data_IF_255036835051
#
_entry.id   IF_255036835051
#
_cell.length_a   1.000
_cell.length_b   1.000
_cell.length_c   1.000
_cell.angle_alpha   90.00
_cell.angle_beta   90.00
_cell.angle_gamma   90.00
#
_symmetry.space_group_name_H-M   'P 1'
#
loop_
_entity.id
_entity.type
_entity.pdbx_description
1 polymer ?
#
# COMPACT_ATOMS: atom_id res chain seq x y z
N UNK A 1 25.03 -2.05 -43.75
CA UNK A 1 24.42 -1.37 -42.84
C UNK A 1 23.76 -1.92 -41.68
N UNK A 2 24.84 -2.66 -40.55
CA UNK A 2 23.84 -3.14 -39.01
C UNK A 2 24.87 -3.38 -37.88
N UNK A 3 25.73 -2.37 -37.98
CA UNK A 3 26.45 -2.56 -36.80
C UNK A 3 27.23 -1.01 -35.90
N UNK A 4 26.84 -0.15 -36.48
CA UNK A 4 26.62 0.88 -35.63
C UNK A 4 25.90 1.72 -35.01
N UNK A 5 24.31 0.84 -34.58
CA UNK A 5 23.45 1.31 -34.09
C UNK A 5 23.51 0.32 -32.84
N UNK A 6 24.33 -0.84 -32.86
CA UNK A 6 24.44 -1.66 -31.24
C UNK A 6 25.82 -1.27 -30.59
N UNK A 7 26.64 -0.21 -30.86
CA UNK A 7 28.16 0.61 -29.99
C UNK A 7 27.34 1.60 -29.28
N UNK A 8 26.35 2.36 -29.93
CA UNK A 8 25.73 3.68 -29.38
C UNK A 8 24.20 2.88 -28.31
N UNK A 9 24.18 2.12 -28.11
CA UNK A 9 22.99 1.27 -27.28
C UNK A 9 24.01 0.78 -25.98
N UNK A 10 25.35 0.33 -26.33
CA UNK A 10 26.10 -0.17 -25.14
C UNK A 10 27.08 0.75 -24.56
N UNK A 11 27.07 2.38 -25.22
CA UNK A 11 27.57 3.06 -24.83
C UNK A 11 26.31 3.60 -24.00
N UNK A 12 25.29 4.03 -24.49
CA UNK A 12 24.14 5.16 -23.61
C UNK A 12 23.83 4.03 -22.59
N UNK A 13 23.63 2.45 -22.32
CA UNK A 13 23.40 1.29 -21.32
C UNK A 13 24.59 1.82 -20.70
N UNK A 14 25.85 2.00 -20.43
CA UNK A 14 27.20 2.20 -19.63
C UNK A 14 26.94 3.60 -19.37
N UNK A 15 26.50 4.49 -20.30
CA UNK A 15 25.76 6.06 -18.93
C UNK A 15 24.48 5.58 -18.44
N UNK A 16 24.09 4.77 -18.62
CA UNK A 16 22.89 4.57 -17.51
C UNK A 16 22.83 3.24 -16.40
N UNK A 17 23.87 3.02 -16.71
CA UNK A 17 24.01 1.90 -15.19
C UNK A 17 24.18 2.85 -14.12
N UNK A 18 23.49 2.42 -12.97
CA UNK A 18 23.46 3.30 -11.66
C UNK A 18 24.80 3.49 -11.08
N UNK A 19 25.81 2.51 -11.46
CA UNK A 19 27.26 2.76 -10.92
C UNK A 19 27.90 3.42 -11.74
N UNK A 20 28.10 4.11 -12.25
CA UNK A 20 28.88 4.76 -13.07
C UNK A 20 28.74 6.50 -13.18
N UNK A 21 27.53 6.85 -12.86
CA UNK A 21 26.73 8.37 -12.30
C UNK A 21 27.36 8.82 -10.69
N UNK A 22 27.81 7.71 -10.14
CA UNK A 22 27.97 7.68 -8.40
C UNK A 22 29.65 8.50 -8.21
N UNK A 23 30.22 8.78 -9.35
CA UNK A 23 31.56 9.32 -9.12
C UNK A 23 32.00 11.05 -9.65
N UNK A 24 31.11 11.53 -10.42
CA UNK A 24 31.30 12.67 -10.98
C UNK A 24 30.91 13.95 -10.65
N UNK A 25 30.22 14.38 -9.48
CA UNK A 25 29.65 15.58 -8.74
C UNK A 25 30.38 15.88 -8.02
N UNK A 26 31.62 16.89 -7.87
CA UNK A 26 31.96 17.49 -7.02
C UNK A 26 31.42 18.51 -6.49
N UNK A 27 30.12 18.06 -5.93
CA UNK A 27 29.58 18.43 -4.36
C UNK A 27 30.94 18.95 -3.34
N UNK A 28 30.83 19.86 -2.80
CA UNK A 28 31.37 20.00 -1.34
C UNK A 28 30.92 18.64 -0.69
N UNK A 29 31.67 17.95 -0.27
CA UNK A 29 31.45 16.88 0.60
C UNK A 29 30.62 16.83 1.80
N UNK A 30 29.64 17.16 1.79
CA UNK A 30 28.31 17.68 2.57
C UNK A 30 29.12 17.19 4.29
N UNK A 31 29.75 16.35 4.72
CA UNK A 31 30.66 16.38 5.98
C UNK A 31 32.17 16.97 6.32
N UNK A 32 32.48 17.62 5.01
CA UNK A 32 33.52 18.54 5.30
C UNK A 32 33.12 19.72 6.67
N UNK A 33 31.95 19.84 6.61
CA UNK A 33 31.17 21.08 6.91
C UNK A 33 29.72 20.95 7.91
N UNK A 34 30.40 21.08 9.39
CA UNK A 34 28.88 20.93 10.13
C UNK A 34 27.57 21.37 9.83
N UNK A 35 27.60 22.57 9.47
CA UNK A 35 26.48 23.58 9.05
C UNK A 35 26.01 22.71 7.88
N UNK A 36 26.59 22.02 6.70
CA UNK A 36 25.94 21.67 5.15
C UNK A 36 25.57 19.99 5.72
N UNK A 37 26.20 19.37 6.63
CA UNK A 37 25.84 18.21 7.22
C UNK A 37 24.07 18.20 8.37
N UNK A 38 24.37 19.41 8.78
CA UNK A 38 23.14 19.51 9.95
C UNK A 38 22.14 20.54 9.70
N UNK A 39 22.19 21.13 8.66
CA UNK A 39 21.28 22.26 8.26
C UNK A 39 20.57 22.45 7.34
N UNK A 40 19.42 22.76 6.61
CA UNK A 40 19.09 23.11 5.44
C UNK A 40 18.14 21.73 4.96
N UNK A 41 18.69 20.51 5.55
CA UNK A 41 17.49 18.99 5.13
C UNK A 41 15.64 19.98 5.27
N UNK A 42 15.20 20.41 4.61
CA UNK A 42 13.60 19.50 4.69
C UNK A 42 13.15 18.62 4.21
N UNK A 43 12.75 17.86 4.95
CA UNK A 43 12.59 16.07 4.71
C UNK A 43 11.26 15.61 4.13
N UNK A 44 10.38 16.42 3.80
CA UNK A 44 9.15 16.51 3.38
C UNK A 44 8.71 15.90 2.04
N UNK A 45 9.67 15.66 1.18
CA UNK A 45 9.58 14.59 -0.39
C UNK A 45 10.27 13.67 -0.33
N UNK A 46 10.15 12.30 -0.62
CA UNK A 46 11.04 10.79 -0.67
C UNK A 46 12.23 11.38 -1.59
N UNK A 47 12.26 12.13 -2.48
CA UNK A 47 13.32 12.96 -3.41
C UNK A 47 14.45 13.53 -2.69
N UNK A 48 13.93 14.26 -1.51
CA UNK A 48 14.54 15.31 -0.69
C UNK A 48 15.48 14.03 0.47
N UNK A 49 14.68 12.93 0.97
CA UNK A 49 14.96 12.08 1.79
C UNK A 49 16.10 11.33 1.30
N UNK A 50 15.86 10.87 0.02
CA UNK A 50 16.52 9.90 -0.65
C UNK A 50 17.85 10.57 -1.35
N UNK A 51 17.59 12.19 -1.66
CA UNK A 51 18.79 12.56 -1.79
C UNK A 51 19.77 12.81 -0.68
N UNK A 52 19.26 13.30 0.38
CA UNK A 52 20.31 13.15 1.71
C UNK A 52 20.59 11.58 2.03
N UNK A 53 20.17 10.78 2.12
CA UNK A 53 20.22 9.55 2.54
C UNK A 53 21.38 8.88 1.48
N UNK A 54 20.99 8.88 -0.17
CA UNK A 54 21.79 8.44 -1.06
C UNK A 54 23.02 8.96 -1.76
N UNK A 55 22.72 10.19 -1.87
CA UNK A 55 23.57 11.18 -2.45
C UNK A 55 24.72 12.41 -1.74
N UNK A 56 24.16 12.62 -0.92
CA UNK A 56 24.75 13.80 0.09
C UNK A 56 25.44 13.03 1.29
N UNK A 57 24.91 12.34 2.09
CA UNK A 57 24.98 11.63 3.32
C UNK A 57 25.48 10.25 3.34
N UNK A 58 25.59 9.49 2.53
CA UNK A 58 25.89 8.03 1.65
C UNK A 58 26.06 7.28 2.74
N UNK A 59 24.54 7.55 3.78
CA UNK A 59 24.70 6.51 4.85
C UNK A 59 24.27 5.36 4.92
N UNK A 60 23.04 5.23 3.48
CA UNK A 60 23.18 3.61 3.61
C UNK A 60 24.34 2.97 2.96
N UNK A 61 24.95 3.78 2.05
CA UNK A 61 26.62 2.86 1.98
C UNK A 61 27.73 2.82 3.16
N UNK A 62 27.76 3.73 4.02
CA UNK A 62 28.38 3.56 5.16
C UNK A 62 27.53 2.32 5.89
N UNK A 63 26.42 2.50 6.07
CA UNK A 63 25.75 1.16 6.83
C UNK A 63 25.86 0.13 6.35
N UNK A 64 25.95 -0.17 5.35
CA UNK A 64 26.18 -1.55 4.32
C UNK A 64 27.81 -1.84 4.63
N UNK A 65 28.88 -0.95 4.57
CA UNK A 65 30.21 -1.13 4.97
C UNK A 65 30.34 -1.59 6.24
N UNK A 66 29.64 -1.09 7.28
CA UNK A 66 29.91 -1.21 8.49
C UNK A 66 29.16 -2.34 9.03
N UNK A 67 27.77 -2.74 8.22
CA UNK A 67 27.46 -4.20 8.86
C UNK A 67 28.18 -5.21 8.31
N UNK A 68 29.20 -5.40 7.05
CA UNK A 68 29.67 -6.14 6.52
C UNK A 68 30.83 -6.28 7.08
N UNK A 69 31.86 -5.14 7.55
CA UNK A 69 33.02 -5.16 8.43
C UNK A 69 32.72 -5.57 9.85
N UNK A 70 31.85 -5.73 10.20
CA UNK A 70 31.46 -6.37 11.68
C UNK A 70 31.57 -7.88 11.92
N UNK A 71 32.01 -8.16 12.85
CA UNK A 71 31.68 -9.52 13.06
C UNK A 71 30.34 -9.89 13.43
N UNK A 72 29.60 -9.59 13.91
CA UNK A 72 27.61 -9.88 14.24
C UNK A 72 27.06 -9.41 13.29
N UNK A 73 27.91 -9.27 11.61
CA UNK A 73 27.10 -8.80 10.67
C UNK A 73 25.83 -7.71 11.00
N UNK A 74 24.76 -7.99 10.92
CA UNK A 74 23.54 -7.77 10.82
C UNK A 74 23.12 -7.56 12.10
N UNK A 75 23.33 -8.50 13.10
CA UNK A 75 23.00 -8.40 14.41
C UNK A 75 23.59 -7.57 15.58
N UNK A 76 22.64 -7.31 15.98
CA UNK A 76 23.24 -6.30 17.74
C UNK A 76 23.63 -4.91 16.77
N UNK A 77 23.36 -4.85 15.47
CA UNK A 77 24.30 -3.52 14.77
C UNK A 77 24.04 -2.31 15.15
N UNK A 78 22.90 -1.86 15.66
CA UNK A 78 22.41 -0.35 16.02
C UNK A 78 23.31 -0.04 17.21
N UNK A 79 23.34 -0.91 18.15
CA UNK A 79 24.08 -1.15 19.52
C UNK A 79 26.12 -0.94 19.52
N UNK A 80 25.69 -1.88 18.44
CA UNK A 80 27.49 -1.93 18.30
C UNK A 80 27.48 -0.46 17.26
N UNK A 81 27.05 -0.21 16.78
CA UNK A 81 27.48 1.56 15.80
C UNK A 81 27.30 2.38 16.50
N UNK A 82 26.49 2.29 17.83
CA UNK A 82 26.81 3.26 18.61
C UNK A 82 27.95 3.27 19.45
N UNK A 83 28.05 2.22 20.18
CA UNK A 83 29.37 1.55 20.67
C UNK A 83 30.81 2.05 19.99
N UNK A 84 30.50 1.61 18.60
CA UNK A 84 31.80 2.04 17.61
C UNK A 84 31.87 3.75 17.30
N UNK A 85 30.91 4.21 16.95
CA UNK A 85 30.95 5.92 17.51
C UNK A 85 31.29 6.67 18.71
N UNK A 86 30.81 5.96 19.78
CA UNK A 86 30.81 6.02 20.78
C UNK A 86 32.42 5.93 21.79
N UNK A 87 32.90 4.80 21.11
CA UNK A 87 34.37 4.14 21.75
C UNK A 87 34.01 3.90 23.08
N UNK A 88 33.24 3.39 23.31
CA UNK A 88 32.45 2.29 24.18
C UNK A 88 31.19 2.74 24.86
N UNK A 89 29.79 2.46 25.35
CA UNK A 89 28.69 2.95 26.06
C UNK A 89 28.97 2.45 27.26
N UNK A 90 28.46 3.38 28.56
CA UNK A 90 28.80 3.15 30.00
C UNK A 90 27.74 2.40 30.40
N UNK A 91 26.93 1.44 29.82
CA UNK A 91 26.01 0.51 29.70
C UNK A 91 24.24 1.02 29.97
N UNK A 92 24.28 2.15 29.04
CA UNK A 92 23.24 2.35 29.33
C UNK A 92 23.42 3.05 27.27
N UNK A 93 22.70 2.19 26.27
CA UNK A 93 22.84 2.10 25.09
C UNK A 93 21.49 2.80 24.79
N UNK A 94 21.08 3.97 24.20
CA UNK A 94 19.77 4.59 23.71
C UNK A 94 19.56 3.69 22.96
N UNK A 95 20.09 2.62 21.93
CA UNK A 95 19.42 2.17 20.65
C UNK A 95 19.33 0.39 21.57
N UNK A 96 19.40 0.64 22.19
CA UNK A 96 18.65 -0.79 23.17
C UNK A 96 17.48 -1.37 22.99
N UNK A 97 16.25 0.32 22.97
CA UNK A 97 15.10 -0.13 23.06
C UNK A 97 14.27 -0.13 21.34
N UNK A 98 15.21 0.04 20.50
CA UNK A 98 14.51 0.71 19.60
C UNK A 98 13.79 -0.89 18.48
N UNK A 99 14.19 -1.97 18.47
CA UNK A 99 14.05 -3.37 18.59
C UNK A 99 12.82 -3.53 18.97
N UNK A 100 12.03 -2.87 20.09
CA UNK A 100 10.60 -3.12 20.86
C UNK A 100 10.01 -1.86 20.31
N UNK A 101 8.58 -2.01 19.98
CA UNK A 101 7.81 -0.99 19.28
C UNK A 101 7.58 -0.19 20.77
N UNK A 102 7.17 -0.84 22.25
CA UNK A 102 6.23 -0.37 23.36
C UNK A 102 7.44 0.38 24.18
N UNK A 103 9.03 -0.11 23.73
CA UNK A 103 9.71 0.75 24.57
C UNK A 103 10.26 2.30 23.40
N UNK A 104 11.41 3.26 24.07
CA UNK A 104 11.31 4.34 23.69
C UNK A 104 12.69 3.82 22.91
N UNK A 105 12.96 4.31 21.64
CA UNK A 105 13.61 4.18 20.65
C UNK A 105 14.88 6.30 20.84
N UNK A 106 15.81 5.92 21.52
CA UNK A 106 16.79 7.19 21.96
C UNK A 106 17.82 6.92 21.36
N UNK A 107 18.53 6.27 20.23
CA UNK A 107 19.94 5.92 19.97
C UNK A 107 20.48 7.55 20.03
N UNK A 108 22.02 7.40 20.37
CA UNK A 108 22.75 8.70 20.54
C UNK A 108 22.13 9.42 21.88
N UNK A 109 20.95 8.93 22.96
CA UNK A 109 20.36 9.57 23.65
C UNK A 109 19.45 11.08 23.47
N UNK A 110 18.85 10.98 21.83
CA UNK A 110 18.88 12.58 21.30
C UNK A 110 19.66 13.24 21.31
N UNK A 111 20.67 13.21 21.38
CA UNK A 111 21.51 13.90 20.67
C UNK A 111 21.54 15.04 19.10
N UNK A 112 21.89 15.89 19.08
CA UNK A 112 21.48 16.66 18.36
C UNK A 112 22.62 16.80 16.90
N UNK A 113 22.52 16.73 15.80
CA UNK A 113 23.31 16.84 14.60
C UNK A 113 24.47 17.34 14.81
N UNK A 114 24.86 18.62 15.34
CA UNK A 114 25.42 19.33 15.47
C UNK A 114 26.52 19.13 16.60
N UNK A 115 26.04 18.59 17.62
CA UNK A 115 26.57 17.68 18.98
C UNK A 115 27.68 16.61 18.75
N UNK A 116 26.51 15.72 17.75
CA UNK A 116 27.04 14.48 17.56
C UNK A 116 28.54 14.77 16.49
N UNK A 117 28.74 15.75 15.44
CA UNK A 117 29.63 16.18 14.29
C UNK A 117 30.62 16.27 15.72
N UNK A 118 30.11 17.39 16.07
CA UNK A 118 31.46 17.89 16.81
C UNK A 118 32.20 17.56 18.03
N UNK A 119 31.58 16.08 18.73
CA UNK A 119 32.24 15.07 19.30
C UNK A 119 32.68 13.63 19.03
N UNK A 120 32.28 13.81 17.86
CA UNK A 120 32.38 12.05 17.23
C UNK A 120 32.43 12.09 16.09
N UNK A 121 32.18 13.35 15.53
CA UNK A 121 32.22 13.53 13.79
C UNK A 121 33.77 13.47 13.39
N UNK A 122 35.19 12.43 13.41
CA UNK A 122 36.05 12.24 13.93
C UNK A 122 36.76 12.33 12.43
N UNK A 123 37.85 11.96 11.94
CA UNK A 123 38.42 11.58 10.57
C UNK A 123 37.51 10.36 9.81
N UNK A 124 37.21 9.71 10.57
CA UNK A 124 36.66 8.56 9.99
C UNK A 124 35.19 9.11 9.21
N UNK A 125 34.88 8.45 7.39
CA UNK A 125 33.52 8.69 7.20
C UNK A 125 32.10 8.48 8.08
N UNK A 126 32.28 7.12 8.78
CA UNK A 126 30.98 6.90 9.26
C UNK A 126 30.68 7.38 10.72
N UNK A 127 31.58 7.95 11.08
CA UNK A 127 31.80 8.77 11.97
C UNK A 127 31.22 9.83 12.24
N UNK A 128 31.33 10.87 10.77
CA UNK A 128 30.08 11.67 10.47
C UNK A 128 28.90 11.55 9.94
N UNK A 129 28.73 10.08 9.60
CA UNK A 129 27.37 10.04 8.79
C UNK A 129 26.28 9.51 9.76
N UNK A 130 27.36 8.97 11.07
CA UNK A 130 26.04 8.17 11.78
C UNK A 130 24.98 9.01 12.48
N UNK A 131 24.46 10.57 12.60
CA UNK A 131 23.60 11.21 12.82
C UNK A 131 22.39 10.49 12.04
N UNK A 132 22.72 10.64 10.98
CA UNK A 132 21.51 10.40 9.49
C UNK A 132 21.48 8.73 9.93
N UNK A 133 22.19 8.14 9.70
CA UNK A 133 21.70 6.74 10.06
C UNK A 133 20.92 6.36 11.24
N UNK A 134 21.42 7.04 12.49
CA UNK A 134 20.22 6.83 13.50
C UNK A 134 19.19 7.84 13.64
N UNK A 135 18.74 8.65 13.30
CA UNK A 135 17.58 9.41 12.86
C UNK A 135 16.90 8.19 12.00
N UNK A 136 17.43 7.79 10.90
CA UNK A 136 16.53 6.76 9.95
C UNK A 136 15.81 5.85 11.37
N UNK A 137 16.70 5.08 12.18
CA UNK A 137 16.11 3.88 12.63
C UNK A 137 15.38 4.74 13.70
N UNK A 138 15.46 5.65 14.28
CA UNK A 138 14.77 6.41 15.14
C UNK A 138 13.08 6.44 14.06
N UNK A 139 13.20 7.28 13.20
CA UNK A 139 11.94 7.35 12.26
C UNK A 139 11.24 5.93 12.09
N UNK A 140 12.34 5.07 11.71
CA UNK A 140 12.15 3.81 11.58
C UNK A 140 10.82 3.34 12.75
N UNK A 141 11.15 3.47 13.90
CA UNK A 141 10.67 3.34 15.44
C UNK A 141 9.00 4.18 15.25
N UNK A 142 9.47 5.48 15.09
CA UNK A 142 8.20 6.41 15.64
C UNK A 142 6.95 5.69 14.23
N UNK A 143 6.77 5.65 13.10
CA UNK A 143 6.54 5.22 12.20
C UNK A 143 5.84 3.78 12.16
N UNK A 144 6.71 2.93 12.73
CA UNK A 144 5.89 1.73 13.13
C UNK A 144 4.86 1.90 14.12
N UNK A 145 5.33 2.11 15.36
CA UNK A 145 4.63 2.95 16.39
C UNK A 145 3.36 3.65 15.97
N UNK A 146 3.38 4.66 15.33
CA UNK A 146 2.35 5.22 14.53
C UNK A 146 1.08 4.61 13.40
N UNK A 147 2.10 3.35 13.34
CA UNK A 147 1.04 2.39 12.38
C UNK A 147 0.48 1.65 13.12
N UNK A 148 1.15 1.17 14.20
CA UNK A 148 0.29 0.01 15.38
C UNK A 148 -0.35 0.52 15.66
N UNK A 149 -0.88 2.00 16.26
CA UNK A 149 -1.70 2.61 17.12
C UNK A 149 -2.52 3.01 15.97
N UNK A 150 -2.62 3.30 14.75
CA UNK A 150 -3.64 3.54 13.92
C UNK A 150 -3.91 2.21 13.80
N UNK A 151 -3.61 0.93 13.45
CA UNK A 151 -4.13 -0.22 13.01
C UNK A 151 -5.07 -0.88 14.04
N UNK A 152 -4.94 -0.26 15.90
CA UNK A 152 -5.47 -0.76 17.04
C UNK A 152 -6.65 0.13 17.00
N UNK A 153 -6.88 1.77 16.63
CA UNK A 153 -7.35 2.58 16.79
C UNK A 153 -8.45 2.32 16.07
N UNK A 154 -8.04 1.69 14.56
CA UNK A 154 -8.65 1.67 13.25
C UNK A 154 -9.73 0.66 13.42
N UNK A 155 -9.16 -0.48 13.74
CA UNK A 155 -9.82 -2.03 14.30
C UNK A 155 -11.56 -1.53 15.02
N UNK A 156 -11.03 -1.21 16.01
CA UNK A 156 -11.95 -0.44 16.79
C UNK A 156 -13.26 -0.28 16.20
N UNK A 157 -12.90 0.98 15.40
CA UNK A 157 -13.32 1.56 14.22
C UNK A 157 -14.32 0.90 13.25
N UNK A 158 -13.60 -0.39 12.89
CA UNK A 158 -14.19 -1.11 11.62
C UNK A 158 -15.24 -1.90 12.04
N UNK A 159 -14.96 -2.77 13.79
CA UNK A 159 -15.92 -3.38 14.09
C UNK A 159 -17.41 -2.50 14.15
N UNK A 160 -17.15 -1.34 14.78
CA UNK A 160 -18.12 -0.69 14.47
C UNK A 160 -19.23 -0.34 12.89
N UNK A 161 -18.47 -0.02 12.05
CA UNK A 161 -18.73 0.31 10.39
C UNK A 161 -19.09 -0.66 9.79
N UNK A 162 -18.79 -1.87 10.02
CA UNK A 162 -18.95 -3.11 9.47
C UNK A 162 -20.68 -3.37 9.75
N UNK A 163 -21.31 -3.29 11.17
CA UNK A 163 -22.43 -3.54 11.46
C UNK A 163 -23.40 -2.25 10.77
N UNK A 164 -22.95 -1.52 10.11
CA UNK A 164 -23.56 -0.22 9.96
C UNK A 164 -23.82 -0.21 8.33
N UNK A 165 -22.61 -0.96 7.86
CA UNK A 165 -22.26 -1.29 6.32
C UNK A 165 -23.47 -2.33 5.94
N UNK A 166 -23.50 -3.42 7.35
CA UNK A 166 -24.23 -4.73 6.35
C UNK A 166 -26.13 -3.88 6.66
N UNK A 167 -26.00 -2.81 7.40
CA UNK A 167 -27.80 -2.17 7.62
C UNK A 167 -27.58 -1.05 6.37
N UNK A 168 -26.76 -0.45 6.23
CA UNK A 168 -26.87 0.35 5.04
C UNK A 168 -26.99 -0.10 3.74
N UNK A 169 -26.40 -1.39 3.47
CA UNK A 169 -26.91 -1.95 2.00
C UNK A 169 -27.94 -3.00 2.12
N UNK A 170 -27.64 -3.73 3.00
CA UNK A 170 -29.06 -4.59 3.84
C UNK A 170 -28.62 -5.90 2.90
N UNK A 171 -26.85 -6.08 3.44
CA UNK A 171 -26.55 -7.45 3.14
C UNK A 171 -26.10 -8.46 4.49
N UNK A 172 -24.98 -9.04 4.23
CA UNK A 172 -24.14 -9.82 6.03
C UNK A 172 -22.61 -9.45 5.72
N UNK A 173 -22.09 -10.28 6.71
CA UNK A 173 -20.88 -10.00 6.68
C UNK A 173 -20.24 -11.26 6.88
N UNK A 174 -20.82 -12.14 6.02
CA UNK A 174 -20.46 -13.88 6.40
C UNK A 174 -19.71 -14.25 5.37
N UNK A 175 -19.73 -13.78 4.17
CA UNK A 175 -18.77 -13.18 2.92
C UNK A 175 -17.35 -13.02 3.27
N UNK A 176 -16.77 -13.63 3.73
CA UNK A 176 -14.65 -13.48 4.58
C UNK A 176 -14.51 -13.34 3.60
N UNK A 177 -14.08 -14.27 2.17
CA UNK A 177 -13.14 -14.17 1.45
C UNK A 177 -11.58 -14.92 1.61
N UNK A 178 -10.39 -14.23 0.39
CA UNK A 178 -9.50 -14.59 1.13
C UNK A 178 -9.05 -12.93 1.69
N UNK A 179 -9.31 -13.15 3.07
CA UNK A 179 -9.18 -11.34 4.01
C UNK A 179 -7.21 -11.14 3.83
N UNK A 180 -6.65 -12.12 3.93
CA UNK A 180 -5.16 -12.09 3.77
C UNK A 180 -4.77 -11.66 2.46
N UNK A 181 -4.97 -12.05 2.01
CA UNK A 181 -4.84 -11.22 -0.08
C UNK A 181 -5.37 -9.86 0.08
N UNK A 182 -6.45 -9.23 0.95
CA UNK A 182 -7.11 -7.62 1.19
C UNK A 182 -6.39 -6.77 1.56
N UNK A 183 -5.57 -7.43 2.87
CA UNK A 183 -4.90 -6.84 3.91
C UNK A 183 -3.03 -6.42 2.96
N UNK A 184 -2.62 -7.24 2.32
CA UNK A 184 -1.53 -6.85 1.23
C UNK A 184 -2.23 -6.57 0.13
N UNK A 185 -2.84 -6.13 -0.08
CA UNK A 185 -3.52 -5.85 -1.49
C UNK A 185 -3.70 -4.18 -0.99
N UNK A 186 -4.46 -4.13 0.53
CA UNK A 186 -4.74 -2.39 0.46
C UNK A 186 -3.78 -1.60 1.02
N UNK A 187 -2.43 -2.63 1.39
CA UNK A 187 -1.40 -1.70 1.84
C UNK A 187 -0.55 -1.03 0.50
N UNK A 188 -0.71 -1.68 -0.48
CA UNK A 188 -0.52 -1.27 -1.93
C UNK A 188 -1.30 -0.34 -2.95
N UNK A 189 -2.65 -0.13 -2.88
CA UNK A 189 -3.64 0.60 -3.30
C UNK A 189 -3.11 2.42 -3.22
N UNK A 190 -2.83 2.85 -2.40
CA UNK A 190 -2.37 3.92 -2.24
C UNK A 190 -3.38 4.92 -2.43
N UNK A 191 -3.17 6.09 -3.07
CA UNK A 191 -4.04 7.12 -3.17
C UNK A 191 -4.94 7.01 -4.58
N UNK A 192 -5.02 5.51 -5.13
CA UNK A 192 -5.54 5.27 -6.15
C UNK A 192 -7.61 5.00 -5.94
N UNK A 193 -7.79 4.86 -5.10
CA UNK A 193 -9.35 4.79 -4.54
C UNK A 193 -9.91 6.74 -4.68
N UNK A 194 -8.92 7.63 -4.66
CA UNK A 194 -9.26 8.59 -4.35
C UNK A 194 -8.85 9.66 -5.64
N UNK A 195 -8.50 8.67 -6.69
CA UNK A 195 -8.30 9.38 -7.65
C UNK A 195 -6.95 10.51 -8.03
N UNK A 196 -6.29 10.21 -7.06
CA UNK A 196 -4.75 10.86 -6.56
C UNK A 196 -3.75 9.88 -7.28
N UNK A 197 -3.24 9.94 -8.32
CA UNK A 197 -2.11 9.37 -8.97
C UNK A 197 -0.81 9.39 -7.78
N UNK A 198 -0.61 8.06 -7.49
CA UNK A 198 0.30 7.53 -6.82
C UNK A 198 2.07 8.29 -7.33
N UNK A 199 2.39 9.76 -7.06
CA UNK A 199 3.73 10.60 -7.25
C UNK A 199 4.66 9.22 -7.42
N UNK A 200 5.48 9.00 -7.93
CA UNK A 200 6.55 7.67 -7.86
C UNK A 200 7.68 7.81 -6.50
N UNK A 201 7.61 9.45 -5.83
CA UNK A 201 8.00 9.54 -4.89
C UNK A 201 7.26 8.93 -3.54
N UNK A 202 6.15 8.63 -3.56
CA UNK A 202 5.00 7.58 -2.57
C UNK A 202 5.32 6.05 -2.86
N UNK A 203 5.76 5.81 -3.83
CA UNK A 203 6.27 4.34 -4.13
C UNK A 203 6.49 4.03 -2.84
N UNK A 204 7.56 4.38 -2.17
CA UNK A 204 8.85 3.86 -1.40
C UNK A 204 7.87 3.15 -0.10
N UNK A 205 7.49 4.00 0.48
CA UNK A 205 6.53 3.68 1.53
C UNK A 205 5.22 2.95 1.64
N UNK A 206 4.68 3.10 0.08
CA UNK A 206 3.78 1.66 -0.10
C UNK A 206 4.42 0.51 -0.21
N UNK A 207 5.51 0.45 -0.97
CA UNK A 207 6.48 -0.99 -1.52
C UNK A 207 6.57 -1.74 0.14
N UNK A 208 7.42 -0.85 1.03
CA UNK A 208 8.14 -1.28 2.10
C UNK A 208 6.22 -1.60 2.97
N UNK A 209 5.41 -0.67 2.59
CA UNK A 209 4.52 -1.66 3.98
C UNK A 209 3.74 -2.83 2.99
N UNK A 210 3.58 -2.77 1.50
CA UNK A 210 3.28 -3.60 1.08
C UNK A 210 4.11 -5.16 0.47
N UNK A 211 5.23 -5.12 1.24
CA UNK A 211 5.83 -5.63 1.13
C UNK A 211 6.49 -6.47 2.82
N UNK A 212 6.01 -5.78 3.86
CA UNK A 212 6.06 -6.35 5.44
C UNK A 212 4.82 -7.01 5.21
N UNK A 213 3.46 -6.43 4.52
CA UNK A 213 1.92 -7.39 4.37
C UNK A 213 1.90 -8.15 3.44
N UNK A 214 2.51 -8.42 2.28
CA UNK A 214 2.34 -9.66 1.44
C UNK A 214 3.20 -10.62 2.21
N UNK A 215 4.23 -10.10 3.10
CA UNK A 215 4.68 -11.65 4.13
C UNK A 215 3.44 -12.21 4.91
N UNK A 216 2.22 -11.93 5.02
CA UNK A 216 0.87 -12.73 5.31
C UNK A 216 0.38 -13.33 4.42
N UNK A 217 0.93 -13.63 3.25
CA UNK A 217 0.15 -14.77 2.44
C UNK A 217 0.73 -15.78 3.10
N UNK A 218 1.68 -15.85 3.99
CA UNK A 218 2.06 -17.16 4.27
C UNK A 218 1.54 -17.64 5.79
N UNK A 219 0.44 -16.67 6.13
CA UNK A 219 -0.49 -17.44 7.26
C UNK A 219 -1.17 -18.21 6.63
N UNK A 220 -1.50 -19.17 7.23
CA UNK A 220 -3.02 -19.98 6.52
C UNK A 220 -3.94 -19.57 6.42
N UNK A 221 -4.80 -19.65 5.86
CA UNK A 221 -6.12 -18.80 5.73
C UNK A 221 -7.19 -19.33 6.72
N UNK A 222 -6.54 -21.01 7.32
CA UNK A 222 -7.08 -21.46 8.78
C UNK A 222 -6.85 -20.85 9.80
N UNK A 223 -5.70 -20.28 10.05
CA UNK A 223 -5.28 -19.22 11.44
C UNK A 223 -5.88 -18.21 11.82
N UNK A 224 -7.27 -17.25 10.75
CA UNK A 224 -8.12 -16.38 11.19
C UNK A 224 -9.64 -16.74 11.12
N UNK A 225 -10.28 -16.72 11.95
CA UNK A 225 -11.67 -16.69 12.37
C UNK A 225 -12.36 -15.88 10.94
N UNK A 226 -12.78 -17.18 10.17
CA UNK A 226 -13.83 -17.16 9.13
C UNK A 226 -15.08 -17.49 9.49
N UNK A 227 -15.59 -16.94 10.64
CA UNK A 227 -17.21 -16.99 10.96
C UNK A 227 -17.58 -15.33 10.79
N UNK A 228 -16.87 -14.62 10.49
CA UNK A 228 -17.53 -13.25 9.69
C UNK A 228 -16.34 -12.76 9.73
N UNK A 229 -16.59 -10.98 8.67
CA UNK A 229 -15.38 -10.37 8.05
C UNK A 229 -14.93 -9.26 9.54
N UNK A 230 -16.13 -9.22 10.66
CA UNK A 230 -15.18 -8.33 11.80
C UNK A 230 -14.32 -9.06 12.67
N UNK A 231 -14.67 -10.37 13.19
CA UNK A 231 -13.75 -11.41 13.40
C UNK A 231 -12.22 -11.21 12.56
N UNK A 232 -12.58 -12.02 11.39
CA UNK A 232 -11.32 -12.10 10.79
C UNK A 232 -10.33 -10.67 10.65
N UNK A 233 -11.27 -9.91 10.45
CA UNK A 233 -10.19 -8.51 10.46
C UNK A 233 -9.36 -8.45 11.72
N UNK A 234 -9.99 -8.72 13.17
CA UNK A 234 -9.54 -8.51 14.30
C UNK A 234 -8.47 -9.27 14.50
N UNK A 235 -8.16 -10.09 13.95
CA UNK A 235 -7.30 -11.17 14.00
C UNK A 235 -6.57 -10.92 12.54
N UNK A 236 -6.44 -10.32 11.69
CA UNK A 236 -5.40 -9.87 10.73
C UNK A 236 -4.73 -9.16 11.17
N UNK A 237 -5.51 -7.94 12.26
CA UNK A 237 -5.50 -6.27 12.65
C UNK A 237 -3.98 -7.48 13.90
N UNK A 238 -4.42 -8.18 14.42
CA UNK A 238 -3.62 -8.62 15.76
C UNK A 238 -1.69 -9.37 14.95
N UNK A 239 -2.28 -10.29 14.18
CA UNK A 239 -1.20 -10.66 13.16
C UNK A 239 -0.32 -9.14 12.21
N UNK A 240 -0.97 -8.12 11.81
CA UNK A 240 -0.61 -7.06 11.60
C UNK A 240 0.60 -6.48 12.76
N UNK A 241 0.13 -6.54 13.64
CA UNK A 241 0.79 -6.08 14.93
C UNK A 241 2.18 -6.56 15.16
N UNK A 242 1.70 -8.01 15.55
CA UNK A 242 3.03 -9.22 15.21
C UNK A 242 3.87 -8.99 14.89
N UNK A 243 3.84 -8.64 13.19
CA UNK A 243 4.49 -8.74 12.11
C UNK A 243 5.38 -7.16 12.26
N UNK A 244 5.03 -6.47 12.34
CA UNK A 244 5.32 -5.15 12.89
C UNK A 244 6.32 -4.81 13.57
N UNK A 245 5.92 -5.81 15.18
CA UNK A 245 7.39 -5.56 16.03
C UNK A 245 7.90 -6.93 15.39
N UNK A 246 7.75 -8.37 14.71
CA UNK A 246 8.74 -8.86 14.37
C UNK A 246 9.80 -8.42 13.25
N UNK A 247 9.29 -7.02 12.67
CA UNK A 247 9.76 -6.34 11.65
C UNK A 247 10.84 -5.86 12.32
N UNK A 248 10.58 -5.08 12.92
CA UNK A 248 11.29 -4.51 14.17
C UNK A 248 12.43 -4.54 14.75
N UNK A 249 11.72 -6.15 15.13
CA UNK A 249 13.05 -6.46 16.12
C UNK A 249 14.21 -7.26 14.92
N UNK A 250 13.67 -7.86 13.96
CA UNK A 250 15.09 -8.36 12.61
C UNK A 250 15.63 -7.27 12.49
N UNK A 251 14.97 -5.92 11.72
CA UNK A 251 15.69 -4.73 11.42
C UNK A 251 16.31 -4.17 11.78
N UNK A 252 16.42 -4.22 13.32
CA UNK A 252 17.24 -3.51 13.71
C UNK A 252 18.08 -4.29 15.05
N UNK A 253 18.14 -5.42 14.35
CA UNK A 253 19.70 -6.37 14.63
C UNK A 253 18.96 -7.69 15.26
N UNK A 254 18.23 -7.87 15.90
CA UNK A 254 17.67 -9.44 16.28
C UNK A 254 17.81 -10.56 15.98
N UNK A 255 17.39 -10.49 13.78
CA UNK A 255 16.94 -11.50 13.54
C UNK A 255 18.31 -12.61 13.10
N UNK A 256 17.72 -13.71 12.57
CA UNK A 256 18.29 -14.67 11.82
C UNK A 256 18.88 -14.33 10.88
N UNK A 257 19.80 -15.34 10.17
CA UNK A 257 20.28 -15.02 8.77
C UNK A 257 19.07 -15.43 7.61
N UNK A 258 18.06 -16.37 7.69
CA UNK A 258 17.10 -16.54 6.93
C UNK A 258 15.86 -15.05 7.43
N UNK A 259 15.83 -14.92 8.46
CA UNK A 259 14.76 -13.60 8.70
C UNK A 259 15.32 -12.22 7.94
N UNK A 260 16.17 -11.94 7.91
CA UNK A 260 17.34 -11.20 7.24
C UNK A 260 16.86 -11.27 5.79
N UNK A 261 17.12 -12.46 4.82
CA UNK A 261 16.92 -12.60 3.58
C UNK A 261 15.34 -12.24 3.62
N UNK A 262 14.44 -12.50 4.58
CA UNK A 262 13.13 -12.52 4.18
C UNK A 262 12.44 -11.43 4.07
N UNK A 263 13.53 -10.59 4.79
CA UNK A 263 12.41 -8.83 4.44
C UNK A 263 12.75 -8.61 3.16
N UNK A 264 11.63 -8.15 3.07
CA UNK A 264 10.84 -7.42 1.31
C UNK A 264 11.92 -5.73 1.44
N UNK A 265 12.37 -5.53 0.12
CA UNK A 265 13.06 -4.11 0.14
C UNK A 265 12.93 -3.90 -1.08
N UNK A 266 12.66 -2.29 -1.47
CA UNK A 266 12.48 -2.15 -2.47
C UNK A 266 13.67 -1.98 -4.01
N UNK A 267 13.03 -2.46 -5.02
CA UNK A 267 13.44 -2.62 -6.01
C UNK A 267 14.01 -1.18 -7.04
N UNK A 268 15.07 -1.19 -7.54
CA UNK A 268 16.35 -1.91 -6.92
C UNK A 268 16.90 -1.94 -5.34
N UNK A 269 17.64 -2.90 -5.39
CA UNK A 269 18.49 -3.35 -4.36
C UNK A 269 20.27 -2.67 -4.14
N UNK A 270 20.08 -1.30 -3.68
CA UNK A 270 21.60 -0.97 -4.14
C UNK A 270 22.69 -1.57 -3.12
N UNK A 271 22.43 -1.98 -2.46
CA UNK A 271 23.40 -2.28 -1.20
C UNK A 271 23.41 -3.67 -1.02
N UNK A 272 24.18 -4.67 -0.38
CA UNK A 272 24.62 -5.52 -0.19
C UNK A 272 23.77 -6.46 1.02
N UNK A 273 24.09 -6.13 2.04
CA UNK A 273 22.88 -6.54 3.24
C UNK A 273 21.63 -5.87 3.43
N UNK A 274 20.62 -7.04 3.90
CA UNK A 274 19.27 -6.85 3.53
C UNK A 274 18.64 -5.67 4.86
N UNK A 275 19.00 -5.24 5.73
CA UNK A 275 19.49 -4.38 6.45
C UNK A 275 19.06 -2.61 5.85
N UNK A 276 20.45 -2.55 5.41
CA UNK A 276 20.80 -1.69 4.23
C UNK A 276 19.87 -1.37 3.38
N UNK A 277 19.32 -2.23 2.78
CA UNK A 277 18.08 -2.18 1.39
C UNK A 277 17.23 -1.91 2.24
N UNK A 278 16.70 -2.32 3.74
CA UNK A 278 15.36 -2.17 3.82
C UNK A 278 15.38 -0.32 4.25
N UNK A 279 16.02 0.35 4.50
CA UNK A 279 16.63 1.83 5.00
C UNK A 279 17.27 2.37 3.86
N UNK A 280 16.65 2.04 2.69
CA UNK A 280 17.13 2.33 0.87
C UNK A 280 16.17 3.34 1.08
N UNK A 281 16.59 4.70 -0.16
CA UNK A 281 15.70 5.05 -0.33
C UNK A 281 15.61 6.55 0.57
N UNK A 282 16.07 6.43 2.11
CA UNK A 282 16.07 7.21 3.41
C UNK A 282 14.46 7.78 3.32
N UNK A 283 13.80 6.89 3.24
CA UNK A 283 12.28 6.82 3.59
C UNK A 283 12.10 6.73 4.96
N UNK A 284 12.50 6.24 5.61
CA UNK A 284 12.42 6.96 7.49
C UNK A 284 12.69 7.92 8.33
N UNK A 285 13.63 9.16 6.93
CA UNK A 285 14.11 9.87 7.89
C UNK A 285 12.94 10.86 7.04
N UNK A 286 11.81 10.93 6.92
CA UNK A 286 10.88 11.89 6.46
C UNK A 286 9.96 12.47 7.46
N UNK A 287 9.87 13.47 7.71
CA UNK A 287 8.85 14.05 8.41
C UNK A 287 7.79 13.31 8.98
N UNK A 288 7.26 13.35 9.58
CA UNK A 288 6.27 12.28 10.45
C UNK A 288 4.53 12.63 9.86
N UNK A 289 4.77 14.01 9.73
CA UNK A 289 3.46 14.67 9.07
C UNK A 289 3.40 14.76 7.23
N UNK A 290 4.94 14.48 6.46
CA UNK A 290 5.17 14.78 4.81
C UNK A 290 3.44 14.04 4.38
N UNK A 291 3.21 14.08 3.48
CA UNK A 291 1.73 13.28 2.53
C UNK A 291 2.73 11.91 2.50
N UNK A 292 3.35 12.08 2.23
CA UNK A 292 3.83 10.66 1.69
C UNK A 292 4.06 9.60 2.53
N UNK A 293 4.37 10.07 4.25
CA UNK A 293 4.29 9.43 5.61
C UNK A 293 2.78 9.05 5.87
N UNK A 294 2.03 10.17 5.64
CA UNK A 294 0.39 10.02 5.80
C UNK A 294 0.06 9.00 5.21
N UNK A 295 0.20 9.22 3.75
CA UNK A 295 -0.84 8.13 2.34
C UNK A 295 -0.31 6.80 2.49
N UNK A 296 0.97 6.50 2.93
CA UNK A 296 1.80 5.00 3.15
C UNK A 296 1.16 4.62 4.41
N UNK A 297 0.59 5.59 5.94
CA UNK A 297 0.34 4.74 7.10
C UNK A 297 -1.72 4.73 6.74
N UNK A 298 -1.69 5.94 6.13
CA UNK A 298 -3.35 5.72 5.89
C UNK A 298 -3.77 4.60 4.71
N UNK A 299 -3.26 4.38 3.69
CA UNK A 299 -3.23 2.84 2.80
C UNK A 299 -3.71 2.08 3.46
N UNK A 300 -2.88 1.29 4.35
CA UNK A 300 -3.52 0.25 5.07
C UNK A 300 -5.11 -0.08 5.21
N UNK A 301 -5.30 1.22 6.10
CA UNK A 301 -6.65 1.26 6.84
C UNK A 301 -7.64 1.47 5.49
N UNK A 302 -7.16 2.92 4.92
CA UNK A 302 -8.00 3.33 4.13
C UNK A 302 -8.69 2.39 2.92
N UNK A 303 -7.80 1.74 2.86
CA UNK A 303 -8.41 0.29 1.85
C UNK A 303 -9.01 -0.61 2.13
N UNK A 304 -9.04 -1.02 3.22
CA UNK A 304 -9.52 -2.72 3.76
C UNK A 304 -11.00 -2.09 3.96
N UNK A 305 -11.51 -0.82 4.33
CA UNK A 305 -12.91 -0.02 4.64
C UNK A 305 -13.90 -0.55 2.89
N UNK A 306 -13.42 0.09 2.38
CA UNK A 306 -14.10 0.04 0.80
C UNK A 306 -14.39 -1.45 0.56
N UNK A 307 -13.14 -2.48 0.47
CA UNK A 307 -13.31 -3.59 0.46
C UNK A 307 -14.22 -4.41 1.09
N UNK A 308 -14.04 -4.12 2.36
CA UNK A 308 -15.73 -4.41 3.02
C UNK A 308 -16.73 -4.09 2.66
N UNK A 309 -17.25 -2.98 2.53
CA UNK A 309 -18.55 -2.37 2.03
C UNK A 309 -18.42 -2.95 0.18
N UNK A 310 -17.76 -3.28 -0.40
CA UNK A 310 -17.70 -4.06 -1.52
C UNK A 310 -18.52 -5.76 -1.26
N UNK A 311 -17.82 -6.08 0.12
CA UNK A 311 -18.28 -7.45 -0.33
C UNK A 311 -19.68 -7.50 0.85
N UNK A 312 -20.00 -6.67 1.24
CA UNK A 312 -21.28 -6.29 2.14
C UNK A 312 -22.46 -6.23 1.10
N UNK A 313 -21.80 -5.22 -0.24
CA UNK A 313 -22.37 -5.04 -1.50
C UNK A 313 -22.63 -6.52 -2.05
N UNK A 314 -21.37 -6.92 -2.22
CA UNK A 314 -21.75 -8.45 -3.38
C UNK A 314 -22.88 -9.59 -2.41
N UNK A 315 -22.95 -9.54 -1.23
CA UNK A 315 -23.91 -10.73 -0.19
C UNK A 315 -24.66 -10.27 -0.40
N UNK A 316 -25.48 -8.57 -0.48
CA UNK A 316 -26.65 -7.98 -0.52
C UNK A 316 -27.08 -7.92 -2.46
N UNK A 317 -26.50 -8.65 -2.86
CA UNK A 317 -26.76 -9.06 -4.57
C UNK A 317 -26.79 -7.55 -5.60
N UNK A 318 -25.66 -7.21 -5.50
CA UNK A 318 -25.78 -5.54 -5.56
C UNK A 318 -24.35 -6.26 -6.86
N UNK A 319 -25.06 -5.65 -8.45
CA UNK A 319 -24.18 -5.86 -9.50
C UNK A 319 -23.54 -4.50 -10.22
N UNK A 320 -22.30 -4.58 -10.76
CA UNK A 320 -22.25 -3.55 -11.31
C UNK A 320 -22.90 -3.98 -13.23
N UNK A 321 -23.56 -3.12 -13.59
CA UNK A 321 -24.13 -3.72 -14.86
C UNK A 321 -23.78 -2.27 -16.00
N UNK A 322 -23.44 -3.05 -16.96
CA UNK A 322 -23.76 -2.58 -18.39
C UNK A 322 -24.95 -2.66 -19.37
N UNK A 323 -26.00 -1.71 -19.25
CA UNK A 323 -26.54 -2.06 -19.72
C UNK A 323 -27.03 -1.88 -21.32
N UNK A 324 -27.10 -2.79 -22.00
CA UNK A 324 -27.59 -2.84 -23.58
C UNK A 324 -28.53 -2.10 -23.65
N UNK A 325 -29.22 -1.16 -23.07
CA UNK A 325 -30.77 -0.62 -24.04
C UNK A 325 -30.22 0.66 -23.78
N UNK A 326 -29.37 1.28 -23.65
CA UNK A 326 -28.70 2.36 -23.43
C UNK A 326 -27.78 2.76 -24.50
N UNK A 327 -28.02 3.22 -25.66
CA UNK A 327 -26.87 3.02 -26.54
C UNK A 327 -26.13 4.57 -26.68
N UNK A 328 -26.30 5.34 -26.02
CA UNK A 328 -25.93 6.43 -26.11
C UNK A 328 -25.20 7.04 -24.68
N UNK A 329 -24.68 8.41 -24.75
CA UNK A 329 -24.06 9.30 -23.41
C UNK A 329 -25.75 9.67 -22.79
N UNK A 330 -26.01 10.16 -24.06
CA UNK A 330 -27.45 11.19 -23.67
C UNK A 330 -28.34 10.12 -22.78
N UNK A 331 -28.37 8.48 -23.46
CA UNK A 331 -29.58 8.26 -23.19
C UNK A 331 -28.93 7.04 -21.45
N UNK A 332 -27.92 6.65 -21.23
CA UNK A 332 -27.14 6.85 -19.92
C UNK A 332 -28.04 7.99 -18.92
N UNK A 333 -27.45 9.07 -19.22
CA UNK A 333 -28.13 9.99 -18.35
C UNK A 333 -27.08 10.71 -17.11
N UNK A 334 -27.48 11.35 -16.52
CA UNK A 334 -26.66 12.25 -15.47
C UNK A 334 -27.15 12.13 -14.28
N UNK A 335 -27.60 10.74 -14.27
CA UNK A 335 -27.97 10.01 -12.43
C UNK A 335 -26.76 10.02 -11.49
N UNK A 336 -26.82 10.07 -10.48
CA UNK A 336 -25.76 10.24 -9.73
C UNK A 336 -24.95 9.36 -9.75
N UNK A 337 -25.42 7.64 -10.14
CA UNK A 337 -24.49 6.47 -10.07
C UNK A 337 -23.83 6.00 -11.94
N UNK A 338 -24.53 6.61 -12.52
CA UNK A 338 -24.28 6.56 -13.86
C UNK A 338 -22.75 6.71 -14.49
N UNK A 339 -22.42 6.08 -15.42
CA UNK A 339 -21.09 6.46 -15.78
C UNK A 339 -20.83 5.90 -17.56
N UNK A 340 -21.01 6.86 -18.53
CA UNK A 340 -20.36 6.33 -19.67
C UNK A 340 -18.74 5.93 -19.93
N UNK A 341 -18.63 4.71 -19.95
CA UNK A 341 -17.40 4.02 -19.82
C UNK A 341 -17.26 2.92 -21.22
N UNK A 342 -15.98 2.86 -21.58
CA UNK A 342 -15.81 1.71 -22.48
C UNK A 342 -15.38 0.91 -21.49
N UNK A 343 -15.43 -0.38 -22.04
CA UNK A 343 -15.22 -1.46 -21.62
C UNK A 343 -13.96 -1.61 -22.36
N UNK A 344 -14.23 -1.85 -23.44
CA UNK A 344 -12.96 -2.46 -24.31
C UNK A 344 -13.09 -1.11 -25.84
N UNK A 345 -11.67 -1.29 -26.58
CA UNK A 345 -11.73 -0.22 -27.49
C UNK A 345 -13.15 -0.41 -28.58
N UNK A 346 -13.73 0.73 -28.44
CA UNK A 346 -15.22 0.72 -29.45
C UNK A 346 -16.39 -0.24 -28.99
N UNK A 347 -16.17 -0.36 -27.51
CA UNK A 347 -16.91 -0.61 -27.07
C UNK A 347 -17.49 -0.01 -25.71
N UNK A 348 -18.57 1.06 -25.88
CA UNK A 348 -18.59 1.92 -24.90
C UNK A 348 -20.81 1.36 -23.99
N UNK A 349 -20.52 1.48 -22.63
CA UNK A 349 -21.60 1.60 -22.20
C UNK A 349 -22.02 2.29 -21.17
N UNK A 350 -23.35 2.07 -20.49
CA UNK A 350 -24.18 3.26 -19.26
C UNK A 350 -23.41 2.08 -18.02
N UNK A 351 -22.55 1.90 -17.56
CA UNK A 351 -22.52 1.21 -16.48
C UNK A 351 -22.89 2.39 -14.92
N UNK A 352 -23.63 1.17 -14.25
CA UNK A 352 -24.05 1.67 -12.81
C UNK A 352 -24.58 0.61 -12.07
N UNK A 353 -25.11 0.76 -10.61
CA UNK A 353 -25.15 -0.80 -10.05
C UNK A 353 -26.91 -0.87 -10.07
N UNK A 354 -26.72 -2.20 -9.79
CA UNK A 354 -28.18 -2.69 -9.51
C UNK A 354 -28.29 -4.04 -8.83
N UNK A 355 -29.46 -3.63 -7.52
CA UNK A 355 -30.01 -4.92 -6.83
C UNK A 355 -30.34 -5.75 -7.49
N UNK A 356 -29.91 -7.34 -7.22
CA UNK A 356 -30.99 -8.16 -7.72
C UNK A 356 -31.32 -8.88 -6.71
N UNK A 357 -33.08 -9.27 -6.67
CA UNK A 357 -34.05 -9.22 -5.46
C UNK A 357 -34.92 -10.11 -6.30
N UNK A 358 -34.24 -11.65 -6.62
CA UNK A 358 -35.46 -12.58 -7.15
C UNK A 358 -36.80 -12.53 -6.83
N UNK A 359 -38.17 -12.27 -7.16
CA UNK A 359 -39.12 -12.35 -6.92
C UNK A 359 -39.79 -13.46 -7.66
N UNK A 360 -41.30 -14.04 -7.22
CA UNK A 360 -41.88 -15.26 -7.61
C UNK A 360 -42.62 -14.67 -9.42
N UNK A 361 -42.62 -13.34 -9.68
CA UNK A 361 -43.72 -12.90 -10.32
C UNK A 361 -42.55 -12.18 -11.29
N UNK A 362 -41.34 -12.04 -11.56
CA UNK A 362 -39.75 -11.57 -12.18
C UNK A 362 -40.01 -10.14 -12.25
N UNK A 363 -41.26 -9.36 -11.57
CA UNK A 363 -41.54 -7.50 -11.91
C UNK A 363 -40.82 -7.01 -11.22
N UNK A 364 -39.51 -6.63 -11.52
CA UNK A 364 -38.19 -5.02 -10.28
C UNK A 364 -37.52 -6.27 -9.72
N UNK A 365 -37.45 -7.35 -10.19
CA UNK A 365 -36.26 -8.30 -9.87
C UNK A 365 -35.11 -7.42 -10.00
N UNK A 366 -34.89 -7.06 -10.89
CA UNK A 366 -33.59 -5.88 -10.95
C UNK A 366 -34.24 -4.45 -10.48
N UNK A 367 -33.11 -3.76 -10.02
CA UNK A 367 -33.80 -2.48 -9.63
C UNK A 367 -32.36 -1.69 -9.56
N UNK A 368 -32.40 -0.46 -10.44
CA UNK A 368 -31.24 0.61 -10.29
C UNK A 368 -31.44 1.28 -8.65
N UNK A 369 -29.91 1.22 -8.05
CA UNK A 369 -29.94 1.38 -6.35
C UNK A 369 -30.43 3.26 -6.57
N UNK A 370 -30.81 3.39 -5.32
CA UNK A 370 -31.14 4.74 -5.51
C UNK A 370 -29.52 5.82 -5.24
N UNK A 371 -29.93 7.38 -5.48
CA UNK A 371 -28.76 7.65 -4.86
C UNK A 371 -28.24 7.91 -3.11
N UNK A 372 -29.10 7.61 -2.44
CA UNK A 372 -28.42 7.04 -1.15
C UNK A 372 -27.55 6.05 -1.22
N UNK A 373 -27.46 5.06 -1.89
CA UNK A 373 -26.69 3.89 -1.78
C UNK A 373 -25.44 4.72 -2.17
N UNK A 374 -25.67 5.69 -3.41
CA UNK A 374 -23.93 6.21 -3.82
C UNK A 374 -23.44 7.07 -2.46
N UNK A 375 -24.47 7.86 -1.85
CA UNK A 375 -23.64 8.73 -0.80
C UNK A 375 -23.28 7.88 0.19
N UNK A 376 -23.91 6.23 0.45
CA UNK A 376 -23.68 5.58 1.60
C UNK A 376 -22.17 5.26 0.82
N UNK A 377 -21.91 4.72 -0.32
CA UNK A 377 -20.75 3.87 -1.01
C UNK A 377 -19.76 5.12 -0.67
N UNK A 378 -19.66 6.41 -1.26
CA UNK A 378 -18.95 7.34 -0.81
C UNK A 378 -18.13 7.31 0.63
N UNK A 379 -19.41 7.66 1.58
CA UNK A 379 -19.35 7.53 3.07
C UNK A 379 -18.14 6.18 3.33
N UNK A 380 -17.96 5.26 2.60
CA UNK A 380 -16.95 3.87 2.47
C UNK A 380 -16.34 4.11 1.80
N UNK A 381 -15.45 5.13 0.96
CA UNK A 381 -14.21 4.98 -0.15
C UNK A 381 -14.61 4.68 -1.18
N UNK A 382 -15.83 4.23 -1.44
CA UNK A 382 -15.87 3.89 -2.88
C UNK A 382 -16.57 4.95 -3.72
N UNK A 383 -16.38 6.47 -3.60
CA UNK A 383 -16.83 7.62 -3.84
C UNK A 383 -16.70 7.53 -5.31
N UNK A 384 -15.17 7.16 -5.76
CA UNK A 384 -14.63 7.37 -7.25
C UNK A 384 -15.35 6.48 -7.79
N UNK A 385 -16.04 6.69 -9.23
CA UNK A 385 -17.01 5.64 -9.59
C UNK A 385 -16.65 5.26 -10.75
N UNK A 386 -16.01 5.97 -11.22
CA UNK A 386 -15.04 5.69 -12.45
C UNK A 386 -13.91 4.46 -11.86
N UNK A 387 -13.51 5.04 -10.78
CA UNK A 387 -12.04 4.10 -10.91
C UNK A 387 -12.51 2.87 -10.36
N UNK A 388 -13.59 3.15 -9.75
CA UNK A 388 -14.54 1.91 -8.70
C UNK A 388 -14.58 0.76 -9.74
N UNK A 389 -15.35 1.45 -10.79
CA UNK A 389 -16.20 0.60 -11.84
C UNK A 389 -15.30 -0.20 -12.87
N UNK A 390 -14.61 0.59 -13.17
CA UNK A 390 -13.07 0.00 -13.79
C UNK A 390 -11.84 -1.08 -13.01
N UNK A 391 -11.82 -1.15 -11.72
CA UNK A 391 -11.28 -2.18 -10.78
C UNK A 391 -12.07 -3.40 -10.91
N UNK A 392 -13.95 -3.35 -10.94
CA UNK A 392 -14.41 -4.46 -10.96
C UNK A 392 -14.50 -5.20 -12.36
N UNK A 393 -14.52 -3.92 -13.62
CA UNK A 393 -14.57 -4.90 -14.82
C UNK A 393 -12.82 -5.43 -15.31
N UNK A 394 -12.12 -4.61 -14.33
CA UNK A 394 -10.49 -5.47 -14.98
C UNK A 394 -10.57 -6.50 -14.03
N UNK A 395 -11.48 -6.80 -13.16
CA UNK A 395 -11.75 -8.11 -12.17
C UNK A 395 -12.35 -9.09 -13.52
N UNK A 396 -13.55 -8.58 -13.78
CA UNK A 396 -14.45 -9.60 -14.86
C UNK A 396 -13.96 -9.98 -15.82
N UNK A 397 -12.62 -9.08 -16.73
CA UNK A 397 -12.52 -9.54 -17.66
C UNK A 397 -10.97 -10.17 -17.64
N UNK A 398 -10.63 -10.28 -16.05
CA UNK A 398 -9.28 -11.56 -16.03
C UNK A 398 -9.61 -12.89 -16.22
N UNK A 399 -8.08 -13.53 -16.40
CA UNK A 399 -8.68 -14.74 -16.68
C UNK A 399 -8.37 -15.78 -15.11
N UNK A 400 -7.88 -14.64 -14.28
CA UNK A 400 -8.00 -15.17 -12.78
C UNK A 400 -8.72 -14.57 -11.69
N UNK A 401 -9.50 -15.09 -11.29
CA UNK A 401 -10.60 -14.68 -10.17
C UNK A 401 -9.77 -14.00 -8.70
N UNK A 402 -8.77 -14.65 -9.03
CA UNK A 402 -7.71 -14.23 -7.57
C UNK A 402 -7.18 -13.15 -7.26
N UNK A 403 -7.08 -12.40 -6.64
CA UNK A 403 -6.19 -11.16 -6.20
C UNK A 403 -5.08 -11.42 -6.46
N UNK A 404 -3.83 -11.32 -7.27
CA UNK A 404 -2.39 -10.96 -7.28
C UNK A 404 -1.53 -10.68 -6.49
N UNK A 405 -1.02 -11.44 -5.99
CA UNK A 405 0.35 -10.46 -4.82
C UNK A 405 1.38 -11.02 -5.40
N UNK A 406 1.41 -10.90 -5.99
CA UNK A 406 3.07 -11.49 -6.99
C UNK A 406 3.18 -9.94 -7.78
N UNK A 407 2.27 -9.25 -8.46
CA UNK A 407 2.50 -7.69 -9.20
C UNK A 407 2.02 -6.93 -8.42
N UNK A 408 2.02 -6.57 -6.98
CA UNK A 408 1.68 -5.32 -6.15
C UNK A 408 2.28 -4.19 -6.62
N UNK A 409 1.83 -3.10 -7.62
CA UNK A 409 2.35 -2.19 -7.82
C UNK A 409 1.43 -1.19 -6.92
N UNK A 410 3.09 -0.67 -6.20
CA UNK A 410 2.37 0.75 -5.04
C UNK A 410 1.54 2.09 -6.06
N UNK A 411 0.54 2.39 -5.35
CA UNK A 411 -0.52 3.20 -6.24
C UNK A 411 -1.40 2.99 -7.05
N UNK A 412 -1.50 1.57 -7.29
CA UNK A 412 -2.24 0.92 -8.08
C UNK A 412 -3.14 -0.37 -7.55
N UNK A 413 -4.93 -0.23 -7.87
CA UNK A 413 -5.40 -1.50 -7.38
C UNK A 413 -5.41 -2.47 -8.07
N UNK A 414 -5.27 -3.59 -7.32
CA UNK A 414 -4.79 -4.98 -7.62
C UNK A 414 -5.78 -5.16 -8.07
N UNK A 415 -6.06 -6.41 -9.35
CA UNK A 415 -6.85 -7.09 -9.85
C UNK A 415 -7.63 -7.52 -9.10
N UNK A 416 -8.92 -7.72 -9.32
CA UNK A 416 -9.75 -8.27 -8.42
C UNK A 416 -9.20 -7.79 -7.16
N UNK A 417 -9.18 -6.90 -6.84
CA UNK A 417 -9.21 -6.63 -5.13
C UNK A 417 -10.62 -5.88 -4.84
N UNK A 418 -11.17 -5.32 -6.26
CA UNK A 418 -12.85 -5.34 -5.87
C UNK A 418 -13.45 -6.67 -7.23
N UNK A 419 -14.38 -7.57 -6.80
CA UNK A 419 -14.76 -8.68 -7.47
C UNK A 419 -16.36 -8.44 -6.99
N UNK A 420 -17.44 -7.41 -7.04
CA UNK A 420 -18.49 -7.12 -7.28
C UNK A 420 -18.99 -7.85 -8.76
N UNK A 421 -20.06 -8.95 -8.88
CA UNK A 421 -20.20 -9.21 -9.81
C UNK A 421 -20.43 -8.36 -11.28
N UNK A 422 -20.10 -8.59 -12.60
CA UNK A 422 -20.14 -7.55 -13.50
C UNK A 422 -20.97 -8.32 -14.34
N UNK A 423 -22.25 -7.84 -15.04
CA UNK A 423 -22.91 -8.37 -16.19
C UNK A 423 -23.74 -6.87 -17.12
N UNK A 424 -24.02 -7.68 -18.43
CA UNK A 424 -24.69 -6.92 -19.20
C UNK A 424 -25.96 -6.99 -18.84
N UNK A 425 -26.61 -6.25 -19.00
CA UNK A 425 -28.28 -5.99 -18.71
C UNK A 425 -29.17 -5.95 -20.12
N UNK A 426 -30.41 -6.48 -20.34
CA UNK A 426 -31.18 -6.39 -21.83
C UNK A 426 -32.44 -6.81 -21.32
N UNK A 427 -33.44 -6.34 -22.22
CA UNK A 427 -34.60 -6.90 -22.38
C UNK A 427 -35.11 -8.36 -22.47
N UNK A 428 -35.35 -8.70 -21.44
CA UNK A 428 -35.80 -10.49 -21.58
C UNK A 428 -36.80 -10.69 -22.27
N UNK A 429 -36.67 -11.24 -23.52
CA UNK A 429 -38.01 -11.64 -24.80
C UNK A 429 -38.02 -13.34 -24.79
N UNK A 430 -37.89 -13.80 -23.52
CA UNK A 430 -38.28 -15.01 -23.61
C UNK A 430 -39.42 -15.23 -22.62
N UNK A 431 -39.51 -13.95 -21.75
CA UNK A 431 -40.69 -14.09 -20.80
C UNK A 431 -41.68 -13.53 -21.53
N UNK A 432 -42.51 -14.23 -22.11
CA UNK A 432 -43.86 -13.13 -22.51
C UNK A 432 -44.64 -12.32 -21.48
N UNK A 433 -44.68 -11.26 -21.80
CA UNK A 433 -45.78 -10.40 -20.83
C UNK A 433 -47.06 -11.63 -20.94
N UNK A 434 -47.32 -11.93 -19.37
CA UNK A 434 -48.63 -12.18 -19.15
C UNK A 434 -49.78 -11.76 -20.42
N UNK A 435 -51.13 -11.83 -19.67
CA UNK A 435 -52.19 -11.35 -20.13
C UNK A 435 -51.91 -9.72 -20.32
N UNK A 436 -52.44 -9.09 -21.46
CA UNK A 436 -52.27 -7.74 -22.08
C UNK A 436 -52.97 -7.12 -21.26
N UNK A 437 -53.60 -7.36 -20.58
CA UNK A 437 -54.99 -6.09 -20.14
C UNK A 437 -54.63 -6.55 -18.94
N UNK A 438 -53.33 -6.97 -17.88
CA UNK A 438 -53.12 -7.27 -16.61
C UNK A 438 -51.73 -6.35 -16.03
N UNK A 439 -50.63 -5.94 -16.85
CA UNK A 439 -49.68 -5.68 -16.39
C UNK A 439 -48.75 -4.61 -17.45
N UNK A 440 -49.15 -3.52 -17.14
CA UNK A 440 -49.04 -2.53 -18.56
C UNK A 440 -47.38 -1.88 -19.04
N UNK A 441 -46.48 -2.61 -17.83
CA UNK A 441 -44.65 -2.62 -18.59
C UNK A 441 -43.87 -3.63 -17.94
N UNK A 442 -44.12 -5.07 -18.86
CA UNK A 442 -43.35 -5.83 -18.66
C UNK A 442 -41.43 -5.45 -19.15
N UNK A 443 -41.11 -5.07 -18.41
CA UNK A 443 -39.49 -4.47 -18.27
C UNK A 443 -39.03 -5.70 -17.53
N UNK A 444 -38.97 -6.78 -18.31
CA UNK A 444 -38.09 -7.88 -17.56
C UNK A 444 -36.88 -8.28 -17.97
N UNK A 445 -35.94 -8.29 -17.55
CA UNK A 445 -34.18 -8.03 -17.28
C UNK A 445 -33.77 -9.21 -17.70
N UNK A 446 -32.75 -9.66 -18.70
CA UNK A 446 -32.36 -10.98 -18.88
C UNK A 446 -30.24 -10.07 -18.52
N UNK A 447 -30.09 -10.89 -17.60
CA UNK A 447 -28.72 -10.58 -17.04
C UNK A 447 -27.73 -11.62 -17.84
N UNK A 448 -26.32 -10.90 -18.04
CA UNK A 448 -25.24 -11.93 -18.66
C UNK A 448 -24.05 -11.76 -18.09
N UNK A 449 -23.32 -12.91 -17.69
CA UNK A 449 -22.13 -12.19 -17.25
C UNK A 449 -21.51 -11.56 -18.43
N UNK A 450 -20.49 -10.91 -17.74
CA UNK A 450 -19.11 -10.01 -18.82
C UNK A 450 -18.16 -10.95 -18.31
N UNK A 451 -17.27 -11.58 -19.48
CA UNK A 451 -16.37 -12.14 -19.45
C UNK A 451 -15.13 -11.49 -20.74
#
# INVERSE_FOLDING_TARGET
MKSTTAIVALAAAAHASPLTKREDNKVPDVWENKDTLCKGWVLNTPEEADTLWTVKTKAGDHLDYFLRDQWEHQNNWLINLEDRVFGGTDGKSGAAGCSVLDNDCSPMNNMECTEQYEKYGTDDPLSKTSYWIFQAAKGMHSKFKALKTKITEKTIISGLRIGQMVTDFGGNEDDTGDMVKWLASASAIGGALSGLSANPGFGVGLYLFSGIFSAFGNLKQEEIDQGSISAGLADLFEAAVDRLDETMRIVMGGGTEDQYNALKTSNPDPYKLPVSNFFNGGFFLLNDNSEAVQLALNSVYGNIQPKVANNVMKAAQFYLVADKRRTSREDCGYATGRQWMALREGEEYCFYIMRHDPKPNRVGDWAEVSGEIYDKMASYGLGNREVYYRAILDCALSPNDNVDLGSLVGGEIPTCYFDLPAVYVDKDREVGCGDPFSTAECDYISATKIE
#
